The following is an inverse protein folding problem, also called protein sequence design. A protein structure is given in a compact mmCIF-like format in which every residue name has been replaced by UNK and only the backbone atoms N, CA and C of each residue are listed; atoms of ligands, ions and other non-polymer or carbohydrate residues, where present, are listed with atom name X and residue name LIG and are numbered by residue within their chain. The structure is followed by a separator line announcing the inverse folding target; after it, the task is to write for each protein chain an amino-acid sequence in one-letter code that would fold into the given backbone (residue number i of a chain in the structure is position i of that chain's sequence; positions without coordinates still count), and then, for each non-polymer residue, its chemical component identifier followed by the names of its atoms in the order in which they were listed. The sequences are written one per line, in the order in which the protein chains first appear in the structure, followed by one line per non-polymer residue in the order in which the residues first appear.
data_IF_995122591675
#
_entry.id   IF_995122591675
#
_cell.length_a   1.000
_cell.length_b   1.000
_cell.length_c   1.000
_cell.angle_alpha   90.00
_cell.angle_beta   90.00
_cell.angle_gamma   90.00
#
_symmetry.space_group_name_H-M   'P 1'
#
loop_
_entity.id
_entity.type
_entity.pdbx_description
1 polymer ?
#
# COMPACT_ATOMS: atom_id res chain seq x y z
N UNK A 1 -59.17 23.72 -44.98
CA UNK A 1 -59.23 24.65 -43.89
C UNK A 1 -57.86 25.60 -43.70
N UNK A 2 -57.85 26.64 -43.41
CA UNK A 2 -56.93 27.98 -42.81
C UNK A 2 -55.73 27.71 -41.86
N UNK A 3 -55.43 27.83 -42.02
CA UNK A 3 -54.08 28.98 -41.83
C UNK A 3 -53.33 28.91 -40.46
N UNK A 4 -52.00 29.88 -40.23
CA UNK A 4 -51.51 29.84 -38.90
C UNK A 4 -51.07 29.42 -37.96
N UNK A 5 -49.82 29.25 -37.09
CA UNK A 5 -49.39 30.40 -36.34
C UNK A 5 -50.02 30.61 -34.94
N UNK A 6 -49.23 30.91 -34.17
CA UNK A 6 -47.68 31.32 -33.76
C UNK A 6 -47.45 31.28 -32.55
N UNK A 7 -45.70 31.09 -32.13
CA UNK A 7 -45.26 31.69 -30.69
C UNK A 7 -45.75 30.88 -29.55
N UNK A 8 -43.96 31.04 -28.75
CA UNK A 8 -43.08 31.01 -28.05
C UNK A 8 -42.27 30.51 -26.99
N UNK A 9 -41.65 30.68 -26.43
CA UNK A 9 -40.15 31.67 -26.40
C UNK A 9 -39.22 30.80 -25.32
N UNK A 10 -37.95 30.73 -26.20
CA UNK A 10 -36.88 30.41 -25.45
C UNK A 10 -35.99 28.65 -25.28
N UNK A 11 -34.81 28.78 -24.93
CA UNK A 11 -33.94 29.27 -24.82
C UNK A 11 -32.39 28.82 -24.97
N UNK A 12 -31.54 28.84 -25.92
CA UNK A 12 -30.51 28.63 -26.03
C UNK A 12 -29.12 29.08 -25.21
N UNK A 13 -28.51 28.69 -24.03
CA UNK A 13 -27.73 29.13 -23.36
C UNK A 13 -26.60 28.45 -22.74
N UNK A 14 -25.59 27.81 -23.71
CA UNK A 14 -24.61 27.12 -22.87
C UNK A 14 -23.59 28.04 -21.88
N UNK A 15 -22.86 27.63 -20.44
CA UNK A 15 -22.54 27.73 -19.43
C UNK A 15 -22.69 26.85 -18.70
N UNK A 16 -22.12 25.75 -17.87
CA UNK A 16 -21.28 25.58 -16.58
C UNK A 16 -21.14 24.12 -16.87
N UNK A 17 -19.77 23.92 -17.31
CA UNK A 17 -19.08 23.00 -16.24
C UNK A 17 -19.10 22.92 -14.88
N UNK A 18 -20.02 21.76 -14.46
CA UNK A 18 -20.30 21.47 -12.84
C UNK A 18 -19.46 20.51 -12.52
N UNK A 19 -18.18 20.59 -11.97
CA UNK A 19 -17.46 18.86 -11.15
C UNK A 19 -18.41 17.88 -10.68
N UNK A 20 -18.58 16.66 -11.23
CA UNK A 20 -18.77 15.57 -10.34
C UNK A 20 -17.96 15.09 -9.61
N UNK A 21 -18.02 15.88 -8.58
CA UNK A 21 -16.95 15.64 -7.32
C UNK A 21 -18.05 14.65 -6.36
N UNK A 22 -18.17 13.39 -6.33
CA UNK A 22 -18.98 12.58 -5.87
C UNK A 22 -18.88 12.02 -4.53
N UNK A 23 -19.69 13.31 -3.50
CA UNK A 23 -19.13 13.13 -2.24
C UNK A 23 -19.11 11.88 -1.81
N UNK A 24 -18.38 11.45 -0.79
CA UNK A 24 -18.85 10.44 0.56
C UNK A 24 -20.04 10.49 0.42
N UNK A 25 -20.70 9.09 0.78
CA UNK A 25 -22.06 8.70 0.91
C UNK A 25 -22.18 9.11 2.91
N UNK A 26 -23.35 9.82 3.26
CA UNK A 26 -23.26 9.73 5.15
C UNK A 26 -23.14 8.51 5.46
N UNK A 27 -23.53 7.56 4.82
CA UNK A 27 -23.55 5.94 5.20
C UNK A 27 -21.73 5.62 5.27
N UNK A 28 -20.87 5.98 3.81
CA UNK A 28 -19.64 6.12 4.39
C UNK A 28 -18.81 6.39 5.67
N UNK A 29 -19.30 7.72 5.55
CA UNK A 29 -18.62 8.49 7.08
C UNK A 29 -18.73 7.89 8.39
N UNK A 30 -20.24 7.22 8.67
CA UNK A 30 -20.40 6.42 9.90
C UNK A 30 -19.73 5.60 9.69
N UNK A 31 -19.24 4.93 8.92
CA UNK A 31 -18.26 3.54 8.31
C UNK A 31 -16.55 3.66 8.77
N UNK A 32 -16.52 4.98 8.25
CA UNK A 32 -15.03 5.30 8.45
C UNK A 32 -14.69 6.09 9.76
N UNK A 33 -16.31 6.65 10.53
CA UNK A 33 -15.39 7.14 12.23
C UNK A 33 -16.14 5.56 13.14
N UNK A 34 -16.72 5.10 12.86
CA UNK A 34 -16.59 3.39 13.51
C UNK A 34 -15.41 3.08 13.64
N UNK A 35 -14.45 2.83 11.99
CA UNK A 35 -13.27 2.50 11.70
C UNK A 35 -12.24 3.38 12.42
N UNK A 36 -12.51 4.94 12.58
CA UNK A 36 -10.90 5.49 13.38
C UNK A 36 -11.63 5.07 15.10
N UNK A 37 -12.47 4.56 15.69
CA UNK A 37 -12.61 4.68 16.95
C UNK A 37 -12.47 2.85 17.07
N UNK A 38 -12.49 1.83 15.99
CA UNK A 38 -11.83 0.64 16.53
C UNK A 38 -10.58 0.68 15.68
N UNK A 39 -10.19 1.51 15.60
CA UNK A 39 -8.55 1.90 15.40
C UNK A 39 -7.56 2.40 16.61
N UNK A 40 -8.48 2.82 16.90
CA UNK A 40 -7.97 3.54 18.67
C UNK A 40 -8.08 2.21 19.71
N UNK A 41 -8.86 1.55 19.46
CA UNK A 41 -9.35 0.58 20.78
C UNK A 41 -8.48 -0.51 20.35
N UNK A 42 -7.29 -0.86 21.25
CA UNK A 42 -6.52 -1.46 21.07
C UNK A 42 -7.20 -3.26 20.78
N UNK A 43 -8.17 -3.61 21.47
CA UNK A 43 -8.46 -4.89 21.33
C UNK A 43 -8.85 -5.20 20.11
N UNK A 44 -9.59 -3.87 19.01
CA UNK A 44 -10.13 -4.29 17.76
C UNK A 44 -9.39 -3.53 16.50
N UNK A 45 -8.25 -3.14 16.96
CA UNK A 45 -7.22 -2.66 15.75
C UNK A 45 -6.58 -3.49 14.77
N UNK A 46 -6.34 -4.73 15.60
CA UNK A 46 -5.96 -5.72 14.52
C UNK A 46 -7.32 -5.94 13.19
N UNK A 47 -8.10 -6.62 14.24
CA UNK A 47 -9.21 -7.10 13.49
C UNK A 47 -9.86 -6.17 12.53
N UNK A 48 -9.70 -4.57 12.65
CA UNK A 48 -9.93 -3.58 11.69
C UNK A 48 -9.45 -4.02 10.63
N UNK A 49 -8.00 -3.73 10.54
CA UNK A 49 -6.69 -3.80 9.51
C UNK A 49 -6.76 -4.58 8.90
N UNK A 50 -7.14 -5.64 9.23
CA UNK A 50 -7.52 -7.63 8.68
C UNK A 50 -8.55 -7.56 7.51
N UNK A 51 -9.51 -6.65 7.84
CA UNK A 51 -10.90 -6.69 7.43
C UNK A 51 -10.92 -5.01 6.11
N UNK A 52 -9.72 -4.72 6.26
CA UNK A 52 -9.46 -3.21 5.38
C UNK A 52 -8.74 -4.26 4.53
N UNK A 53 -7.66 -5.16 4.66
CA UNK A 53 -6.84 -5.84 3.77
C UNK A 53 -7.72 -6.26 2.81
N UNK A 54 -8.58 -7.32 3.55
CA UNK A 54 -10.20 -7.98 3.10
C UNK A 54 -10.97 -7.27 2.25
N UNK A 55 -11.26 -6.31 2.30
CA UNK A 55 -12.32 -5.19 1.49
C UNK A 55 -11.37 -4.65 0.48
N UNK A 56 -10.41 -4.23 0.67
CA UNK A 56 -9.58 -3.75 -0.80
C UNK A 56 -9.13 -5.19 -1.71
N UNK A 57 -9.21 -6.25 -1.03
CA UNK A 57 -8.77 -7.17 -2.12
C UNK A 57 -9.58 -8.22 -2.70
N UNK A 58 -11.47 -8.13 -2.15
CA UNK A 58 -12.84 -8.09 -2.74
C UNK A 58 -13.28 -7.15 -3.93
N UNK A 59 -13.02 -5.86 -3.40
CA UNK A 59 -13.23 -4.97 -3.67
C UNK A 59 -12.77 -4.30 -4.92
N UNK A 60 -12.03 -4.13 -5.68
CA UNK A 60 -10.96 -3.08 -6.44
C UNK A 60 -11.70 -1.58 -6.80
N UNK A 61 -12.71 -1.18 -6.49
CA UNK A 61 -13.89 0.61 -6.27
C UNK A 61 -13.01 1.24 -5.12
N UNK A 62 -13.55 -0.08 -4.07
CA UNK A 62 -12.82 0.65 -2.67
C UNK A 62 -11.30 0.95 -2.56
N UNK A 63 -10.67 0.72 -3.33
CA UNK A 63 -8.92 0.71 -3.34
C UNK A 63 -8.92 2.30 -4.36
N UNK A 64 -9.79 2.86 -4.80
CA UNK A 64 -9.56 4.07 -5.16
C UNK A 64 -10.16 5.02 -4.34
N UNK A 65 -11.39 4.70 -3.80
CA UNK A 65 -11.77 5.72 -3.00
C UNK A 65 -10.58 5.73 -1.28
N UNK A 66 -9.97 4.65 -1.18
CA UNK A 66 -9.20 4.49 -0.20
C UNK A 66 -7.63 5.68 -0.44
N UNK A 67 -7.74 5.74 -1.73
CA UNK A 67 -6.69 6.37 -1.95
C UNK A 67 -6.68 7.55 -2.14
N UNK A 68 -8.00 8.12 -2.17
CA UNK A 68 -8.48 9.65 -2.29
C UNK A 68 -8.73 9.97 -0.73
N UNK A 69 -9.25 9.20 0.09
CA UNK A 69 -8.99 9.04 1.57
C UNK A 69 -7.54 9.54 2.27
N UNK A 70 -6.87 9.21 1.54
CA UNK A 70 -5.22 9.38 2.42
C UNK A 70 -5.20 8.28 3.45
N UNK A 71 -6.12 7.28 3.71
CA UNK A 71 -5.76 6.19 4.33
C UNK A 71 -4.75 5.76 5.38
N UNK A 72 -3.67 5.24 4.37
CA UNK A 72 -2.13 4.63 4.69
C UNK A 72 -1.87 5.99 5.48
N UNK A 73 -1.89 6.82 5.31
CA UNK A 73 -0.82 7.89 6.16
C UNK A 73 -1.22 7.32 8.20
N UNK A 74 -2.57 6.56 8.10
CA UNK A 74 -2.53 6.57 9.46
C UNK A 74 -2.18 4.85 9.76
N UNK A 75 -1.57 4.43 8.69
CA UNK A 75 -1.12 3.26 9.23
C UNK A 75 0.49 2.85 8.78
N UNK A 76 1.39 4.12 8.06
CA UNK A 76 2.91 4.15 8.32
C UNK A 76 3.60 4.29 9.97
N UNK A 77 2.77 4.63 11.03
CA UNK A 77 3.81 4.63 11.99
C UNK A 77 3.60 3.17 13.21
N UNK A 78 2.38 2.08 12.44
CA UNK A 78 2.58 1.00 12.89
C UNK A 78 3.80 0.00 12.13
N UNK A 79 3.87 0.70 11.26
CA UNK A 79 5.33 -0.19 10.64
C UNK A 79 6.49 0.46 10.70
N UNK A 80 6.53 1.51 11.26
CA UNK A 80 7.79 1.96 12.01
C UNK A 80 7.97 1.81 13.46
N UNK A 81 6.96 1.46 13.93
CA UNK A 81 7.00 0.36 15.41
C UNK A 81 8.10 -0.57 15.42
N UNK A 82 9.40 -0.36 16.48
CA UNK A 82 10.21 -1.22 16.33
C UNK A 82 9.73 -2.35 17.49
N UNK A 83 8.76 -1.96 18.42
CA UNK A 83 8.77 -3.13 19.69
C UNK A 83 8.61 -4.61 19.29
N UNK A 84 9.31 -5.61 19.59
CA UNK A 84 9.20 -7.09 18.98
C UNK A 84 7.58 -7.75 20.28
N UNK A 85 7.39 -7.16 21.04
CA UNK A 85 6.24 -7.96 21.26
C UNK A 85 5.26 -8.40 20.77
N UNK A 86 4.28 -9.35 20.72
CA UNK A 86 3.69 -9.85 20.34
C UNK A 86 2.55 -9.13 19.14
N UNK A 87 1.70 -8.56 20.17
CA UNK A 87 0.52 -7.73 19.56
C UNK A 87 0.87 -6.45 19.20
N UNK A 88 2.66 -5.89 19.07
CA UNK A 88 3.21 -4.89 18.10
C UNK A 88 3.22 -5.51 16.32
N UNK A 89 3.98 -7.14 16.99
CA UNK A 89 4.05 -7.53 15.66
C UNK A 89 2.84 -7.52 14.85
N UNK A 90 1.91 -8.51 15.59
CA UNK A 90 0.70 -8.25 14.93
C UNK A 90 -0.05 -7.70 14.01
N UNK A 91 -0.48 -6.12 14.79
CA UNK A 91 -0.35 -4.95 14.45
C UNK A 91 0.36 -4.42 13.13
N UNK A 92 2.18 -4.95 13.26
CA UNK A 92 2.33 -4.97 11.71
C UNK A 92 2.19 -5.79 10.50
N UNK A 93 2.20 -7.06 11.08
CA UNK A 93 1.76 -7.83 10.22
C UNK A 93 0.15 -7.32 9.28
N UNK A 94 -0.74 -7.22 9.63
CA UNK A 94 -2.13 -6.50 9.52
C UNK A 94 -1.85 -5.50 9.02
N UNK A 95 -0.93 -4.26 9.36
CA UNK A 95 -0.61 -2.65 8.26
C UNK A 95 -0.10 -3.69 6.78
N UNK A 96 0.76 -4.34 7.20
CA UNK A 96 1.48 -4.86 5.78
C UNK A 96 0.44 -5.75 5.29
N UNK A 97 -0.52 -5.97 5.75
CA UNK A 97 -1.87 -6.78 4.98
C UNK A 97 -2.42 -5.55 4.27
N UNK A 98 -2.46 -4.81 4.59
CA UNK A 98 -3.09 -3.68 3.90
C UNK A 98 -2.72 -2.98 2.53
N UNK A 99 -1.47 -3.07 2.69
CA UNK A 99 -0.43 -2.10 1.61
C UNK A 99 -0.14 -3.61 0.95
N UNK A 100 0.10 -4.84 1.13
CA UNK A 100 -0.10 -6.42 0.17
C UNK A 100 -1.58 -5.96 -0.61
N UNK A 101 -2.05 -6.11 0.37
CA UNK A 101 -3.59 -5.59 -1.07
C UNK A 101 -3.87 -5.37 -1.71
N UNK A 102 -3.58 -3.96 -1.65
CA UNK A 102 -2.77 -2.80 -2.49
C UNK A 102 -2.01 -2.62 -3.46
N UNK A 103 -0.80 -3.34 -3.55
CA UNK A 103 0.17 -3.57 -4.03
C UNK A 103 -0.15 -4.92 -5.04
N UNK A 104 -0.58 -5.66 -4.47
CA UNK A 104 -1.35 -7.34 -4.99
C UNK A 104 -1.23 -6.74 -6.74
N UNK A 105 -2.05 -6.41 -6.98
CA UNK A 105 -2.83 -6.04 -8.27
C UNK A 105 -1.87 -4.44 -8.66
N UNK A 106 -1.18 -4.92 -9.29
CA UNK A 106 0.24 -4.05 -10.29
C UNK A 106 -0.52 -2.62 -10.82
N UNK A 107 -1.18 -1.39 -10.25
CA UNK A 107 -1.09 -0.43 -10.83
C UNK A 107 -0.45 0.60 -10.44
N UNK A 108 -0.39 1.40 -11.88
CA UNK A 108 0.59 2.89 -11.71
C UNK A 108 -0.16 3.89 -10.76
N UNK A 109 -1.46 3.96 -10.87
CA UNK A 109 -2.33 5.13 -9.72
C UNK A 109 -1.51 4.40 -8.45
N UNK A 110 -1.81 3.91 -7.73
CA UNK A 110 -1.35 3.03 -6.71
C UNK A 110 -0.07 3.26 -5.89
N UNK A 111 0.67 2.48 -7.00
CA UNK A 111 1.97 2.51 -6.63
C UNK A 111 2.49 4.67 -6.72
N UNK A 112 2.19 5.27 -7.26
CA UNK A 112 2.32 7.07 -7.23
C UNK A 112 2.16 7.65 -6.19
N UNK A 113 1.10 7.00 -5.61
CA UNK A 113 0.21 7.15 -4.77
C UNK A 113 1.21 6.83 -3.04
N UNK A 114 1.61 5.56 -3.40
CA UNK A 114 2.16 5.10 -1.86
C UNK A 114 3.42 5.51 -2.36
N UNK A 115 4.19 5.89 -3.32
CA UNK A 115 5.51 7.06 -3.29
C UNK A 115 5.93 8.65 -3.20
N UNK A 116 4.68 8.68 -3.00
CA UNK A 116 3.99 10.11 -2.84
C UNK A 116 5.40 10.76 -1.62
N UNK A 117 5.62 11.85 -2.74
CA UNK A 117 6.75 12.65 -1.82
C UNK A 117 6.05 13.51 0.09
N UNK A 118 4.89 13.24 -0.33
CA UNK A 118 3.72 13.47 1.15
C UNK A 118 3.83 12.50 1.81
N UNK A 119 3.94 10.86 1.58
CA UNK A 119 3.66 10.08 2.43
C UNK A 119 5.10 8.98 1.89
N UNK A 120 6.25 9.52 2.56
CA UNK A 120 7.53 8.79 2.26
C UNK A 120 8.11 7.84 2.92
N UNK A 121 6.70 7.01 3.44
CA UNK A 121 7.54 6.10 4.48
C UNK A 121 7.28 4.79 4.29
N UNK A 122 6.48 4.42 3.12
CA UNK A 122 6.36 2.91 2.52
C UNK A 122 7.63 1.92 2.80
N UNK A 123 8.62 2.27 2.18
CA UNK A 123 9.58 1.57 1.71
C UNK A 123 10.64 1.63 2.94
N UNK A 124 11.14 2.75 3.88
CA UNK A 124 11.85 2.72 4.83
C UNK A 124 10.66 1.81 5.82
N UNK A 125 9.20 1.85 6.09
CA UNK A 125 8.79 0.88 7.08
C UNK A 125 8.42 -0.55 6.45
N UNK A 126 8.66 -1.11 5.43
CA UNK A 126 9.10 -2.46 4.79
C UNK A 126 10.23 -2.85 5.06
N UNK A 127 11.00 -1.71 4.92
CA UNK A 127 13.13 -2.31 5.69
C UNK A 127 12.44 -2.68 6.85
N UNK A 128 12.03 -1.87 7.88
CA UNK A 128 12.22 -1.80 9.16
C UNK A 128 11.44 -3.30 9.67
N UNK A 129 10.41 -3.58 8.68
CA UNK A 129 9.83 -4.80 9.08
C UNK A 129 10.94 -5.98 8.31
N UNK A 130 11.43 -5.75 7.43
CA UNK A 130 12.10 -6.71 6.72
C UNK A 130 13.56 -6.83 8.01
N UNK A 131 14.03 -6.49 8.99
CA UNK A 131 14.59 -5.88 9.77
C UNK A 131 14.36 -6.43 11.00
N UNK A 132 13.46 -6.17 11.16
CA UNK A 132 12.77 -6.44 12.88
C UNK A 132 11.57 -7.55 13.20
N UNK A 133 10.99 -7.62 12.38
CA UNK A 133 9.74 -8.47 12.17
C UNK A 133 10.32 -10.06 12.18
N UNK A 134 9.08 -10.99 12.10
CA UNK A 134 8.81 -11.69 12.15
C UNK A 134 8.93 -12.51 10.86
N UNK A 135 9.52 -13.89 10.69
CA UNK A 135 9.59 -14.36 9.62
C UNK A 135 8.03 -14.47 8.29
N UNK A 136 6.79 -14.23 8.76
CA UNK A 136 5.71 -13.63 7.88
C UNK A 136 6.02 -11.99 7.82
N UNK A 137 6.10 -11.53 9.02
CA UNK A 137 6.53 -10.21 8.61
C UNK A 137 7.17 -9.59 7.13
N UNK A 138 8.45 -10.28 7.47
CA UNK A 138 9.80 -10.57 7.06
C UNK A 138 9.32 -10.61 4.82
N UNK A 139 8.94 -11.57 4.92
CA UNK A 139 7.96 -12.33 3.98
C UNK A 139 6.93 -11.07 3.04
N UNK A 140 5.81 -10.74 3.72
CA UNK A 140 5.46 -9.60 3.51
C UNK A 140 5.66 -8.35 2.94
N UNK A 141 6.64 -8.24 3.96
CA UNK A 141 7.12 -6.66 3.51
C UNK A 141 7.95 -6.84 2.23
N UNK A 142 8.88 -7.93 2.24
CA UNK A 142 9.73 -8.25 0.74
C UNK A 142 9.23 -8.41 -0.40
N UNK A 143 7.60 -8.98 -0.40
CA UNK A 143 6.75 -8.79 -1.08
C UNK A 143 6.15 -7.01 -1.57
N UNK A 144 6.21 -6.65 -0.44
CA UNK A 144 5.58 -5.29 -1.00
C UNK A 144 6.74 -4.63 -2.03
N UNK A 145 7.81 -4.51 -1.37
CA UNK A 145 9.09 -4.06 -2.26
C UNK A 145 9.35 -4.49 -3.20
N UNK A 146 9.37 -5.78 -3.39
CA UNK A 146 9.25 -6.22 -4.70
C UNK A 146 8.25 -6.30 -5.66
N UNK A 147 6.69 -6.34 -5.69
CA UNK A 147 5.92 -5.30 -5.80
C UNK A 147 6.21 -3.62 -6.72
N UNK A 148 6.64 -3.41 -5.72
CA UNK A 148 7.08 -1.58 -6.40
C UNK A 148 7.53 -1.75 -6.96
N UNK A 149 9.52 -2.02 -6.90
CA UNK A 149 10.50 -2.39 -7.50
C UNK A 149 10.45 -3.05 -8.81
N UNK A 150 8.97 -3.88 -9.52
CA UNK A 150 9.00 -4.32 -10.60
C UNK A 150 8.58 -3.31 -11.72
N UNK A 151 8.23 -1.74 -10.77
CA UNK A 151 7.73 -0.59 -11.66
C UNK A 151 8.72 -0.39 -11.96
N UNK A 152 8.66 0.66 -13.09
CA UNK A 152 9.66 2.01 -13.40
C UNK A 152 9.83 2.83 -12.48
N UNK A 153 8.63 3.76 -11.77
CA UNK A 153 8.09 4.78 -11.03
C UNK A 153 9.13 4.17 -9.69
N UNK A 154 8.69 2.78 -9.14
CA UNK A 154 9.02 2.62 -8.09
C UNK A 154 10.86 1.89 -8.08
N UNK A 155 11.24 1.69 -9.49
CA UNK A 155 12.57 1.42 -9.45
C UNK A 155 13.43 2.77 -9.59
N UNK A 156 12.54 3.90 -10.46
CA UNK A 156 13.20 5.12 -10.10
C UNK A 156 13.59 5.66 -9.07
N UNK A 157 12.76 5.67 -8.14
CA UNK A 157 12.08 6.28 -6.45
C UNK A 157 13.38 5.06 -6.14
N UNK A 158 14.16 4.31 -5.44
CA UNK A 158 14.85 3.22 -5.23
C UNK A 158 15.89 3.53 -5.49
N UNK A 159 16.28 4.00 -7.24
CA UNK A 159 18.23 4.30 -8.02
C UNK A 159 18.55 5.67 -7.80
N UNK A 160 17.61 6.68 -7.47
CA UNK A 160 17.89 8.17 -7.61
C UNK A 160 18.04 8.69 -6.53
N UNK A 161 18.64 8.00 -5.17
CA UNK A 161 19.56 7.95 -3.80
C UNK A 161 20.33 7.03 -3.77
N UNK A 162 21.51 6.86 -3.64
CA UNK A 162 22.09 5.77 -3.00
C UNK A 162 22.28 5.13 -1.93
N UNK A 163 21.73 5.61 -0.57
CA UNK A 163 21.49 5.73 0.57
C UNK A 163 19.94 4.46 0.73
N UNK A 164 19.09 5.38 -0.65
CA UNK A 164 17.94 3.82 -0.89
C UNK A 164 18.05 2.15 -1.48
N UNK A 165 19.16 2.99 -2.56
CA UNK A 165 19.76 1.46 -2.43
C UNK A 165 20.59 0.78 -1.66
N UNK A 166 21.52 1.20 -0.95
CA UNK A 166 22.05 0.90 -0.43
C UNK A 166 21.25 0.55 1.01
N UNK A 167 20.40 0.97 1.43
CA UNK A 167 19.39 0.17 2.52
C UNK A 167 18.77 -0.63 2.26
N UNK A 168 18.22 -1.13 0.76
CA UNK A 168 17.49 -1.97 0.62
C UNK A 168 18.05 -3.53 0.43
N UNK A 169 19.61 -2.97 -0.34
CA UNK A 169 20.71 -4.02 -0.35
C UNK A 169 20.97 -4.83 1.10
N UNK A 170 21.18 -4.20 1.75
CA UNK A 170 21.72 -4.24 3.06
C UNK A 170 20.90 -4.88 3.99
N UNK A 171 19.04 -4.45 3.56
CA UNK A 171 18.58 -5.09 4.16
C UNK A 171 17.99 -6.54 3.98
N UNK A 172 18.58 -6.67 2.72
CA UNK A 172 18.27 -7.77 1.74
C UNK A 172 19.34 -9.10 1.69
N UNK A 173 20.51 -8.74 2.17
CA UNK A 173 21.50 -9.49 2.80
C UNK A 173 21.60 -10.01 4.26
N UNK A 174 21.20 -8.88 5.02
CA UNK A 174 20.56 -9.36 6.34
C UNK A 174 20.35 -10.59 6.97
N UNK A 175 19.38 -10.59 6.09
CA UNK A 175 17.87 -11.90 5.76
C UNK A 175 18.43 -12.60 5.90
N UNK A 176 19.36 -12.82 3.98
CA UNK A 176 20.23 -14.18 3.66
C UNK A 176 20.94 -14.78 4.38
N UNK A 177 22.01 -13.84 5.09
CA UNK A 177 22.58 -14.09 5.94
C UNK A 177 22.10 -14.81 7.28
N UNK A 178 20.63 -14.78 7.96
CA UNK A 178 19.64 -15.15 8.81
C UNK A 178 19.35 -16.37 8.45
N UNK A 179 19.18 -16.11 6.65
CA UNK A 179 18.35 -17.58 6.70
C UNK A 179 19.37 -18.76 6.81
N UNK A 180 20.77 -18.54 6.40
CA UNK A 180 21.72 -18.97 6.33
C UNK A 180 22.06 -20.04 7.58
N UNK A 181 22.15 -18.66 8.53
CA UNK A 181 22.64 -19.06 9.82
C UNK A 181 21.82 -19.64 10.71
N UNK A 182 20.43 -19.57 10.10
CA UNK A 182 19.77 -20.17 11.19
C UNK A 182 19.31 -21.78 10.55
N UNK A 183 20.28 -22.35 9.21
CA UNK A 183 19.84 -23.51 9.07
C UNK A 183 18.54 -24.01 7.88
N UNK A 184 17.56 -22.64 7.62
CA UNK A 184 16.24 -22.92 7.73
C UNK A 184 15.72 -22.79 6.27
N UNK A 185 16.93 -22.40 5.39
CA UNK A 185 16.75 -22.40 3.85
C UNK A 185 15.89 -23.88 3.12
N UNK A 186 15.88 -24.94 3.73
CA UNK A 186 14.69 -26.09 3.04
C UNK A 186 13.11 -25.32 3.84
N UNK A 187 12.75 -24.90 4.63
CA UNK A 187 11.70 -24.63 5.04
C UNK A 187 10.80 -23.31 3.90
N UNK A 188 9.51 -23.92 3.71
CA UNK A 188 8.31 -23.91 2.66
C UNK A 188 8.27 -21.98 2.78
N UNK A 189 8.34 -21.26 3.96
CA UNK A 189 8.26 -19.80 4.01
C UNK A 189 9.78 -19.51 3.89
N UNK A 190 10.92 -19.70 4.33
CA UNK A 190 12.06 -19.53 3.22
C UNK A 190 12.27 -19.14 2.04
N UNK A 191 11.83 -20.07 1.67
CA UNK A 191 11.45 -20.58 0.45
C UNK A 191 11.06 -19.41 -0.77
N UNK A 192 9.71 -19.04 0.12
CA UNK A 192 8.96 -18.14 -0.33
C UNK A 192 9.31 -16.34 -0.19
N UNK A 193 10.32 -16.39 1.03
CA UNK A 193 11.24 -15.36 0.80
C UNK A 193 12.09 -14.98 -0.01
N UNK A 194 13.09 -16.39 0.29
CA UNK A 194 14.26 -16.24 -0.90
C UNK A 194 13.88 -15.91 -2.41
N UNK A 195 12.75 -16.26 -2.68
CA UNK A 195 12.14 -16.11 -4.17
C UNK A 195 12.19 -14.69 -4.36
N UNK A 196 11.16 -13.63 -3.21
CA UNK A 196 11.01 -12.54 -3.50
C UNK A 196 12.68 -11.59 -3.41
N UNK A 197 13.25 -12.08 -2.81
CA UNK A 197 14.75 -11.40 -2.66
C UNK A 197 15.73 -11.83 -3.33
N UNK A 198 15.27 -12.66 -4.89
CA UNK A 198 15.98 -13.11 -5.85
C UNK A 198 15.44 -12.09 -6.85
N UNK A 199 14.01 -11.83 -7.39
CA UNK A 199 13.18 -11.17 -7.64
C UNK A 199 13.67 -9.76 -7.08
N UNK A 200 14.08 -9.03 -6.39
CA UNK A 200 14.72 -7.85 -5.73
C UNK A 200 15.90 -7.53 -6.47
N UNK A 201 16.55 -8.44 -6.27
CA UNK A 201 18.50 -8.72 -6.42
C UNK A 201 18.07 -8.84 -7.96
N UNK A 202 17.51 -9.22 -8.88
CA UNK A 202 17.59 -9.58 -10.44
C UNK A 202 16.85 -8.24 -10.77
N UNK A 203 15.85 -7.38 -10.75
CA UNK A 203 15.89 -5.97 -10.96
C UNK A 203 16.14 -5.10 -10.56
N UNK A 204 17.10 -4.87 -9.36
CA UNK A 204 18.04 -3.82 -9.07
C UNK A 204 19.16 -4.30 -9.68
N UNK A 205 19.69 -5.25 -10.83
CA UNK A 205 20.88 -5.51 -11.26
C UNK A 205 20.44 -4.86 -12.62
N UNK A 206 19.42 -4.51 -12.95
CA UNK A 206 18.98 -4.29 -14.66
C UNK A 206 19.42 -3.07 -14.54
N UNK A 207 19.18 -1.95 -13.53
CA UNK A 207 19.21 -0.51 -13.35
C UNK A 207 20.80 -0.15 -13.75
N UNK A 208 21.27 0.67 -14.56
CA UNK A 208 22.58 1.25 -14.55
C UNK A 208 22.80 2.08 -12.99
N UNK A 209 23.69 2.28 -12.68
CA UNK A 209 24.39 3.38 -11.68
C UNK A 209 24.81 4.50 -12.38
#
# INVERSE_FOLDING_TARGET
MSRQQESQLGNHRATSSSTTTTRFSLADHDFVVQWILDLQDHSKRELALRLLALCIALHPRTKKELIKANLTAYIYPFLNNRNQEGPHEHIRIASLGVIGALVKVIDTEVIRYLLHPLNPDVIPGCINCMEVGSELSKTVATFIINQIIITEEGMRYCCVLPERFYAMGFALGNMVEELIKGGRLAEHSAKRLLKHIICCYERLSQYPR
#
